data_IF_928280459452
#
_entry.id   IF_928280459452
#
_cell.length_a   1.000
_cell.length_b   1.000
_cell.length_c   1.000
_cell.angle_alpha   90.00
_cell.angle_beta   90.00
_cell.angle_gamma   90.00
#
_symmetry.space_group_name_H-M   'P 1'
#
loop_
_entity.id
_entity.type
_entity.pdbx_description
1 polymer ?
#
# COMPACT_ATOMS: atom_id res chain seq x y z
N UNK A 1 -0.22 5.51 -23.13
CA UNK A 1 -0.64 6.14 -21.82
C UNK A 1 -1.45 6.61 -21.52
N UNK A 2 -2.46 7.14 -22.98
CA UNK A 2 -3.53 8.06 -22.26
C UNK A 2 -4.81 7.05 -22.34
N UNK A 3 -4.88 5.50 -23.20
CA UNK A 3 -5.95 4.50 -23.02
C UNK A 3 -5.79 4.08 -21.75
N UNK A 4 -4.82 3.96 -20.66
CA UNK A 4 -4.90 2.95 -19.40
C UNK A 4 -5.55 4.26 -18.42
N UNK A 5 -5.32 5.49 -18.51
CA UNK A 5 -5.87 6.45 -18.22
C UNK A 5 -7.07 6.76 -17.98
N UNK A 6 -7.29 6.51 -19.30
CA UNK A 6 -9.27 7.09 -19.93
C UNK A 6 -10.15 5.96 -19.25
N UNK A 7 -9.36 4.66 -19.42
CA UNK A 7 -9.93 3.14 -18.41
C UNK A 7 -9.79 3.03 -16.97
N UNK A 8 -8.88 3.42 -16.49
CA UNK A 8 -9.10 3.51 -14.64
C UNK A 8 -10.03 4.94 -14.81
N UNK A 9 -10.22 5.59 -15.07
CA UNK A 9 -11.08 6.91 -14.97
C UNK A 9 -12.35 6.53 -15.56
N UNK A 10 -12.68 5.43 -16.24
CA UNK A 10 -14.11 5.43 -16.64
C UNK A 10 -14.60 3.94 -15.65
N UNK A 11 -13.72 3.44 -15.08
CA UNK A 11 -13.80 2.29 -14.27
C UNK A 11 -13.99 2.56 -12.72
N UNK A 12 -13.50 3.71 -12.32
CA UNK A 12 -13.70 4.76 -10.76
C UNK A 12 -15.00 5.61 -11.29
N UNK A 13 -15.10 5.76 -12.03
CA UNK A 13 -16.49 6.35 -12.16
C UNK A 13 -17.63 5.81 -11.88
N UNK A 14 -17.45 4.04 -12.84
CA UNK A 14 -18.35 3.02 -12.77
C UNK A 14 -18.90 2.45 -11.45
N UNK A 15 -17.46 2.36 -10.69
CA UNK A 15 -17.72 1.95 -9.59
C UNK A 15 -18.19 3.01 -8.56
N UNK A 16 -18.00 4.07 -8.53
CA UNK A 16 -18.64 5.16 -7.73
C UNK A 16 -20.23 5.08 -7.85
N UNK A 17 -20.31 5.45 -9.26
CA UNK A 17 -21.99 5.32 -10.02
C UNK A 17 -22.52 3.47 -9.24
N UNK A 18 -22.38 2.98 -9.03
CA UNK A 18 -22.12 1.43 -8.31
C UNK A 18 -22.74 1.39 -7.11
N UNK A 19 -21.51 2.04 -6.57
CA UNK A 19 -22.20 2.48 -4.89
C UNK A 19 -23.41 3.04 -4.43
N UNK A 20 -23.28 4.19 -5.12
CA UNK A 20 -24.43 4.95 -5.11
C UNK A 20 -25.85 4.67 -5.54
N UNK A 21 -25.83 3.92 -6.80
CA UNK A 21 -27.03 2.80 -7.03
C UNK A 21 -27.53 1.76 -5.45
N UNK A 22 -26.43 1.32 -5.31
CA UNK A 22 -26.55 0.12 -4.02
C UNK A 22 -26.95 1.20 -2.50
N UNK A 23 -26.52 1.91 -2.86
CA UNK A 23 -27.17 2.51 -1.37
C UNK A 23 -28.68 3.26 -1.85
N UNK A 24 -28.70 3.65 -3.13
CA UNK A 24 -30.12 4.05 -3.15
C UNK A 24 -30.89 3.52 -3.43
N UNK A 25 -30.86 2.04 -3.86
CA UNK A 25 -31.96 1.09 -3.83
C UNK A 25 -32.21 0.40 -2.47
N UNK A 26 -31.36 0.47 -1.73
CA UNK A 26 -30.92 -0.68 -0.08
C UNK A 26 -31.71 0.91 0.95
N UNK A 27 -30.80 2.27 0.91
CA UNK A 27 -31.26 2.83 1.62
C UNK A 27 -30.52 2.65 2.80
N UNK A 28 -29.05 2.05 2.78
CA UNK A 28 -28.25 1.84 3.75
C UNK A 28 -26.86 1.54 3.38
N UNK A 29 -25.56 1.69 3.59
CA UNK A 29 -24.18 1.67 3.50
C UNK A 29 -23.97 0.19 3.49
N UNK A 30 -24.32 -0.73 2.37
CA UNK A 30 -24.44 -2.64 2.56
C UNK A 30 -22.50 -2.71 1.87
N UNK A 31 -22.34 -4.04 2.08
CA UNK A 31 -20.63 -4.56 1.86
C UNK A 31 -20.29 -4.28 0.58
N UNK A 32 -21.32 -4.48 -0.38
CA UNK A 32 -21.57 -4.05 -1.50
C UNK A 32 -21.11 -3.19 -2.05
N UNK A 33 -21.28 -1.52 -1.48
CA UNK A 33 -21.28 -0.58 -2.14
C UNK A 33 -19.94 -0.13 -1.23
N UNK A 34 -19.98 -0.64 -0.12
CA UNK A 34 -18.22 -0.87 0.53
C UNK A 34 -17.34 -0.95 -0.22
N UNK A 35 -17.38 -2.19 -0.84
CA UNK A 35 -16.67 -2.84 -2.22
C UNK A 35 -16.29 -2.27 -3.21
N UNK A 36 -17.57 -1.63 -3.71
CA UNK A 36 -16.93 -0.85 -4.82
C UNK A 36 -16.32 0.63 -4.50
N UNK A 37 -16.51 1.09 -3.32
CA UNK A 37 -15.66 2.23 -2.46
C UNK A 37 -13.76 2.33 -2.64
N UNK A 38 -13.86 0.62 -2.27
CA UNK A 38 -12.55 0.60 -1.64
C UNK A 38 -12.21 0.29 -2.61
N UNK A 39 -12.27 -0.24 -3.97
CA UNK A 39 -12.17 -0.45 -5.02
C UNK A 39 -11.46 0.66 -6.09
N UNK A 40 -12.76 1.66 -6.13
CA UNK A 40 -12.29 2.84 -6.45
C UNK A 40 -10.90 3.21 -6.99
N UNK A 41 -10.19 3.65 -5.56
CA UNK A 41 -8.48 3.81 -5.34
C UNK A 41 -7.79 3.04 -5.86
N UNK A 42 -8.05 1.70 -6.16
CA UNK A 42 -7.04 1.07 -6.80
C UNK A 42 -7.03 1.00 -8.22
N UNK A 43 -8.38 1.57 -9.05
CA UNK A 43 -8.50 1.97 -10.37
C UNK A 43 -7.91 2.99 -10.86
N UNK A 44 -7.82 3.99 -9.71
CA UNK A 44 -7.38 5.07 -9.65
C UNK A 44 -5.65 5.36 -9.76
N UNK A 45 -5.30 4.22 -8.97
CA UNK A 45 -4.06 3.50 -9.22
C UNK A 45 -3.14 3.20 -10.24
N UNK A 46 -4.34 2.09 -10.76
CA UNK A 46 -3.89 1.89 -12.34
C UNK A 46 -3.97 2.71 -13.34
N UNK A 47 -4.47 3.60 -12.90
CA UNK A 47 -5.04 5.30 -14.18
C UNK A 47 -3.52 6.02 -14.02
N UNK A 48 -3.29 6.09 -12.90
CA UNK A 48 -2.01 7.06 -12.47
C UNK A 48 -0.72 6.65 -11.94
N UNK A 49 -0.47 5.18 -12.02
CA UNK A 49 0.60 5.07 -11.72
C UNK A 49 1.21 5.41 -12.84
N UNK A 50 2.79 5.77 -12.64
CA UNK A 50 3.98 6.12 -13.42
C UNK A 50 4.16 4.55 -13.56
N UNK A 51 4.40 4.83 -15.07
CA UNK A 51 5.25 3.24 -15.65
C UNK A 51 6.49 3.03 -14.61
N UNK A 52 6.10 1.91 -13.91
CA UNK A 52 7.17 1.30 -13.14
C UNK A 52 8.59 0.67 -14.10
N UNK A 53 9.38 1.22 -13.71
CA UNK A 53 10.56 0.71 -14.58
C UNK A 53 10.88 -0.72 -14.54
N UNK A 54 10.12 -1.85 -14.30
CA UNK A 54 10.17 -3.32 -14.21
C UNK A 54 10.47 -3.51 -15.51
N UNK A 55 10.18 -2.94 -16.66
CA UNK A 55 10.85 -3.38 -17.64
C UNK A 55 12.32 -2.63 -18.57
N UNK A 56 13.02 -2.30 -17.35
CA UNK A 56 14.39 -2.42 -17.62
C UNK A 56 14.90 -3.82 -17.17
N UNK A 57 15.01 -4.43 -18.19
CA UNK A 57 16.57 -5.92 -18.10
C UNK A 57 17.14 -4.96 -17.78
N UNK A 58 17.79 -4.06 -16.79
CA UNK A 58 19.10 -4.22 -16.52
C UNK A 58 18.94 -3.81 -14.40
N UNK A 59 19.18 -5.35 -14.09
CA UNK A 59 19.51 -5.53 -13.10
C UNK A 59 20.05 -4.39 -12.02
N UNK A 60 19.86 -3.30 -12.25
CA UNK A 60 20.79 -2.17 -11.07
C UNK A 60 19.51 -1.60 -10.18
N UNK A 61 19.07 -2.02 -9.12
CA UNK A 61 18.24 -1.38 -8.16
C UNK A 61 17.18 -2.26 -7.63
N UNK A 62 17.73 -3.78 -7.29
CA UNK A 62 17.48 -4.38 -6.11
C UNK A 62 17.95 -3.21 -5.17
N UNK A 63 17.19 -2.33 -4.59
CA UNK A 63 18.09 -1.66 -3.45
C UNK A 63 18.51 -3.18 -2.25
N UNK A 64 20.03 -3.36 -2.34
CA UNK A 64 20.42 -3.95 -1.38
C UNK A 64 20.27 -2.45 -0.21
N UNK A 65 19.33 -3.73 1.02
CA UNK A 65 19.48 -3.22 2.04
C UNK A 65 21.29 -3.28 2.60
N UNK A 66 21.57 -1.90 2.24
CA UNK A 66 23.29 -2.12 2.75
C UNK A 66 23.10 -1.98 4.15
N UNK A 67 23.35 -3.41 4.50
CA UNK A 67 24.02 -3.63 5.91
C UNK A 67 25.68 -2.46 5.69
N UNK A 68 25.78 -1.09 5.76
CA UNK A 68 26.26 0.12 6.41
C UNK A 68 26.60 -0.67 7.26
N UNK A 69 27.97 -1.51 7.73
CA UNK A 69 28.80 -1.44 8.72
C UNK A 69 29.34 -0.18 9.01
N UNK A 70 28.37 0.54 9.78
CA UNK A 70 28.95 1.55 10.53
C UNK A 70 29.54 1.60 11.38
N UNK A 71 31.04 1.40 11.39
CA UNK A 71 32.36 1.58 12.08
C UNK A 71 32.18 2.55 13.13
N UNK A 72 31.42 2.08 14.30
CA UNK A 72 31.58 2.97 15.29
C UNK A 72 31.57 1.98 16.56
N UNK A 73 32.76 2.00 17.09
CA UNK A 73 33.23 1.62 18.54
C UNK A 73 32.50 2.05 19.31
N UNK A 74 31.28 1.28 19.45
CA UNK A 74 30.38 2.36 20.32
C UNK A 74 29.15 0.62 20.90
N UNK A 75 29.80 -0.32 21.92
CA UNK A 75 29.26 -0.90 22.11
C UNK A 75 27.72 -1.56 21.37
N UNK A 76 27.10 -2.30 20.81
CA UNK A 76 26.03 -3.06 20.24
C UNK A 76 25.52 -3.71 21.04
N UNK A 77 25.71 -3.52 22.55
CA UNK A 77 24.75 -4.17 23.68
C UNK A 77 23.48 -3.51 23.52
N UNK A 78 22.57 -4.18 23.19
CA UNK A 78 21.15 -3.79 23.96
C UNK A 78 21.23 -3.72 25.34
N UNK A 79 20.38 -2.95 25.43
CA UNK A 79 20.28 -2.58 27.09
C UNK A 79 19.45 -3.47 27.77
N UNK A 80 19.65 -3.77 28.98
CA UNK A 80 19.14 -4.90 29.70
C UNK A 80 17.79 -4.90 29.89
N UNK A 81 16.77 -5.75 29.31
CA UNK A 81 15.54 -5.35 29.01
C UNK A 81 14.75 -5.42 31.13
N UNK A 82 15.62 -5.84 31.38
CA UNK A 82 14.77 -5.99 32.93
C UNK A 82 15.77 -4.30 33.86
N UNK A 83 16.80 -3.78 33.13
CA UNK A 83 16.61 -2.35 33.83
C UNK A 83 16.05 -1.63 33.19
N UNK A 84 15.47 -1.61 32.03
CA UNK A 84 15.28 -0.78 31.22
C UNK A 84 13.40 -1.04 31.66
N UNK A 85 12.79 -1.99 32.48
CA UNK A 85 11.91 -1.86 32.59
C UNK A 85 10.23 -2.56 31.96
N UNK A 86 11.35 -3.39 31.12
CA UNK A 86 10.39 -4.34 30.38
C UNK A 86 10.26 -5.52 31.28
N UNK A 87 8.70 -6.27 30.92
CA UNK A 87 8.60 -7.58 32.21
C UNK A 87 9.11 -8.43 30.71
N UNK A 88 10.00 -8.74 31.39
CA UNK A 88 10.24 -10.70 30.45
C UNK A 88 9.64 -11.82 30.54
N UNK A 89 8.51 -12.28 30.06
CA UNK A 89 7.63 -13.49 30.41
C UNK A 89 8.98 -14.50 30.87
N UNK A 90 7.99 -15.61 31.68
CA UNK A 90 8.71 -16.86 32.53
C UNK A 90 8.52 -17.88 31.70
N UNK A 91 8.56 -18.66 30.86
CA UNK A 91 8.53 -20.09 30.58
C UNK A 91 8.35 -21.43 31.54
#
# INVERSE_FOLDING_TARGET
>A
MRVRVITGWVLAVLLVGMSAKSFADRGELTAEAWGFLLLTPLSLALALSPMLPWESTDSEGVGEWSDEEEGGEGSKEAPDPIESGFDVPVL
#
